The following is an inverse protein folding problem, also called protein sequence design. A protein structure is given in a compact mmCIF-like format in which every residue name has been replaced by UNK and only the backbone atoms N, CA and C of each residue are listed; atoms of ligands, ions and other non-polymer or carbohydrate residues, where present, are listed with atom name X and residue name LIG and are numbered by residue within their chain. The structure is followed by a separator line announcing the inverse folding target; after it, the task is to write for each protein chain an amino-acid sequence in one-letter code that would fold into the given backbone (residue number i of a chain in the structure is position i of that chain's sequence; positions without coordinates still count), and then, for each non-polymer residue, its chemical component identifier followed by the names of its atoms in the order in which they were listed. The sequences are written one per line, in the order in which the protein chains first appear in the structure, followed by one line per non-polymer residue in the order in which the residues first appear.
data_IF_308199393439
#
_entry.id   IF_308199393439
#
_cell.length_a   1.000
_cell.length_b   1.000
_cell.length_c   1.000
_cell.angle_alpha   90.00
_cell.angle_beta   90.00
_cell.angle_gamma   90.00
#
_symmetry.space_group_name_H-M   'P 1'
#
loop_
_entity.id
_entity.type
_entity.pdbx_description
1 polymer ?
#
# COMPACT_ATOMS: atom_id res chain seq x y z
N UNK A 1 -3.67 20.07 -21.97
CA UNK A 1 -4.50 20.62 -21.77
C UNK A 1 -3.42 20.87 -20.38
N UNK A 2 -4.51 21.44 -19.44
CA UNK A 2 -4.09 21.81 -17.69
C UNK A 2 -3.24 21.86 -16.98
N UNK A 3 -3.18 20.61 -17.63
CA UNK A 3 -1.33 19.93 -16.46
C UNK A 3 -0.47 20.52 -17.61
N UNK A 4 -0.20 20.91 -18.76
CA UNK A 4 0.72 21.41 -19.44
C UNK A 4 0.86 22.81 -18.84
N UNK A 5 -0.14 23.95 -19.03
CA UNK A 5 -0.25 25.02 -18.79
C UNK A 5 0.62 25.45 -17.16
N UNK A 6 0.19 24.16 -16.15
CA UNK A 6 0.64 24.60 -15.01
C UNK A 6 1.54 24.08 -14.91
N UNK A 7 2.39 22.93 -15.60
CA UNK A 7 3.71 22.80 -15.57
C UNK A 7 4.93 24.05 -16.01
N UNK A 8 4.31 24.35 -17.18
CA UNK A 8 4.65 25.78 -17.21
C UNK A 8 5.50 26.86 -16.42
N UNK A 9 4.31 27.01 -15.76
CA UNK A 9 3.70 28.06 -14.67
C UNK A 9 5.13 27.41 -13.91
N UNK A 10 4.95 26.41 -13.22
CA UNK A 10 5.92 25.33 -12.20
C UNK A 10 7.02 25.59 -12.68
N UNK A 11 7.85 25.46 -13.43
CA UNK A 11 8.98 25.64 -14.28
C UNK A 11 9.40 26.97 -14.21
N UNK A 12 9.02 28.30 -14.34
CA UNK A 12 9.14 29.39 -14.82
C UNK A 12 9.32 29.76 -12.83
N UNK A 13 8.41 29.00 -12.43
CA UNK A 13 8.51 29.97 -10.58
C UNK A 13 10.12 29.36 -10.41
N UNK A 14 10.37 27.49 -10.66
CA UNK A 14 11.34 27.06 -10.24
C UNK A 14 12.61 27.63 -10.44
N UNK A 15 12.69 28.06 -12.03
CA UNK A 15 13.95 28.99 -12.40
C UNK A 15 14.28 30.59 -12.04
N UNK A 16 12.72 30.60 -11.24
CA UNK A 16 12.87 32.10 -10.28
C UNK A 16 13.30 31.23 -8.69
N UNK A 17 13.43 30.25 -8.10
CA UNK A 17 13.64 30.25 -7.04
C UNK A 17 13.97 28.61 -6.96
N UNK A 18 14.92 27.66 -7.31
CA UNK A 18 14.97 26.24 -7.48
C UNK A 18 14.63 25.78 -5.86
N UNK A 19 14.72 26.65 -5.09
CA UNK A 19 14.95 25.85 -3.58
C UNK A 19 13.67 25.98 -2.83
N UNK A 20 12.44 26.37 -3.40
CA UNK A 20 11.13 26.67 -3.30
C UNK A 20 10.53 24.86 -3.35
N UNK A 21 10.66 24.81 -1.73
CA UNK A 21 10.22 23.46 -1.33
C UNK A 21 8.56 23.24 -2.59
N UNK A 22 7.61 24.05 -1.99
CA UNK A 22 6.25 24.05 -2.52
C UNK A 22 6.21 23.89 -4.12
N UNK A 23 6.91 24.57 -4.80
CA UNK A 23 6.97 24.57 -6.36
C UNK A 23 7.49 23.25 -6.81
N UNK A 24 8.91 22.08 -6.27
CA UNK A 24 9.07 21.10 -6.11
C UNK A 24 8.26 20.51 -5.77
N UNK A 25 7.63 20.13 -4.99
CA UNK A 25 6.00 19.47 -4.16
C UNK A 25 5.10 19.43 -5.90
N UNK A 26 4.41 20.57 -6.57
CA UNK A 26 3.93 20.73 -7.30
C UNK A 26 4.34 20.23 -8.49
N UNK A 27 5.71 20.23 -8.61
CA UNK A 27 6.23 19.71 -9.88
C UNK A 27 5.94 17.98 -10.03
N UNK A 28 6.34 17.60 -8.93
CA UNK A 28 6.28 16.36 -8.59
C UNK A 28 4.85 15.85 -8.58
N UNK A 29 3.95 16.31 -8.19
CA UNK A 29 2.27 15.73 -8.26
C UNK A 29 2.07 16.10 -9.88
N UNK A 30 2.41 16.85 -10.78
CA UNK A 30 2.05 17.15 -12.00
C UNK A 30 2.38 15.92 -13.31
N UNK A 31 4.28 15.45 -12.49
CA UNK A 31 4.88 14.13 -13.39
C UNK A 31 4.16 13.28 -12.60
N UNK A 32 3.15 12.97 -11.65
CA UNK A 32 3.04 11.97 -11.53
C UNK A 32 1.69 11.71 -12.13
N UNK A 33 1.02 12.78 -12.04
CA UNK A 33 -0.72 13.04 -13.09
C UNK A 33 -0.07 12.12 -14.48
N UNK A 34 1.25 12.57 -14.94
CA UNK A 34 1.66 11.95 -16.57
C UNK A 34 1.84 10.70 -16.03
N UNK A 35 2.55 9.99 -15.22
CA UNK A 35 2.92 8.70 -14.78
C UNK A 35 4.57 8.50 -15.15
N UNK A 36 4.41 10.05 -15.03
CA UNK A 36 6.38 10.09 -15.53
C UNK A 36 6.95 9.86 -13.77
N UNK A 37 6.71 8.73 -13.31
CA UNK A 37 7.03 8.62 -11.87
C UNK A 37 8.95 8.53 -11.52
N UNK A 38 9.59 8.51 -12.82
CA UNK A 38 11.40 9.10 -12.01
C UNK A 38 11.13 10.17 -12.04
N UNK A 39 10.31 11.37 -12.81
CA UNK A 39 10.36 12.84 -12.22
C UNK A 39 9.76 13.40 -11.57
N UNK A 40 8.47 12.77 -11.36
CA UNK A 40 7.71 12.54 -9.95
C UNK A 40 8.67 12.66 -8.30
N UNK A 41 9.62 11.38 -8.60
CA UNK A 41 10.31 10.99 -7.16
C UNK A 41 11.54 11.83 -7.28
N UNK A 42 11.76 12.19 -8.39
CA UNK A 42 13.11 13.27 -7.95
C UNK A 42 12.54 14.57 -7.46
N UNK A 43 11.71 15.06 -8.18
CA UNK A 43 10.66 16.19 -7.35
C UNK A 43 10.56 16.74 -6.44
N UNK A 44 9.88 15.36 -5.81
CA UNK A 44 9.34 15.07 -4.42
C UNK A 44 10.48 15.07 -3.58
N UNK A 45 11.65 14.17 -3.65
CA UNK A 45 12.80 14.02 -2.55
C UNK A 45 13.42 15.43 -2.52
N UNK A 46 13.24 16.46 -3.78
CA UNK A 46 13.83 17.91 -3.92
C UNK A 46 12.48 18.51 -2.63
N UNK A 47 11.95 18.65 -3.01
CA UNK A 47 10.71 18.98 -2.13
C UNK A 47 11.21 19.09 -0.87
N UNK A 48 11.25 17.54 -0.25
CA UNK A 48 11.73 17.35 1.13
C UNK A 48 13.49 17.67 1.52
N UNK A 49 13.90 17.69 0.32
CA UNK A 49 15.60 18.17 0.90
C UNK A 49 15.29 20.00 1.27
N UNK A 50 14.66 20.47 0.47
CA UNK A 50 14.39 21.92 0.59
C UNK A 50 13.05 22.60 1.63
N UNK A 51 12.83 21.13 2.35
CA UNK A 51 12.24 21.86 3.98
C UNK A 51 10.46 20.99 3.47
N UNK A 52 10.25 20.57 2.95
CA UNK A 52 8.83 20.37 2.65
C UNK A 52 8.83 18.33 3.44
N UNK A 53 9.09 18.33 4.64
CA UNK A 53 9.60 17.30 5.40
C UNK A 53 7.83 16.66 6.23
N UNK A 54 6.60 16.46 5.00
CA UNK A 54 6.25 16.32 5.60
C UNK A 54 5.53 14.49 5.30
N UNK A 55 4.57 14.05 6.10
CA UNK A 55 3.96 12.63 6.14
C UNK A 55 3.37 12.40 4.49
N UNK A 56 2.79 13.25 4.10
CA UNK A 56 2.30 13.43 2.37
C UNK A 56 3.31 13.64 1.38
N UNK A 57 4.94 14.45 1.71
CA UNK A 57 5.59 14.60 0.88
C UNK A 57 6.63 13.02 0.38
N UNK A 58 6.77 12.18 1.78
CA UNK A 58 7.40 10.89 2.27
C UNK A 58 6.15 9.97 1.24
N UNK A 59 4.60 10.32 1.39
CA UNK A 59 3.73 9.33 1.23
C UNK A 59 3.84 9.34 -0.55
N UNK A 60 3.75 10.21 -1.34
CA UNK A 60 3.92 10.55 -2.84
C UNK A 60 5.57 9.92 -3.30
N UNK A 61 6.15 10.36 -2.36
CA UNK A 61 7.68 9.97 -2.97
C UNK A 61 7.55 8.61 -2.99
N UNK A 62 7.19 7.85 -1.71
CA UNK A 62 6.89 6.08 -1.73
C UNK A 62 5.91 5.69 -2.90
N UNK A 63 5.01 6.81 -2.84
CA UNK A 63 3.92 6.00 -4.77
C UNK A 63 4.96 6.00 -5.32
N UNK A 64 5.76 6.98 -5.72
CA UNK A 64 6.38 6.92 -7.01
C UNK A 64 7.60 5.82 -7.23
N UNK A 65 8.41 5.72 -6.10
CA UNK A 65 9.16 4.69 -6.26
C UNK A 65 8.69 2.74 -6.17
N UNK A 66 7.27 2.81 -5.51
CA UNK A 66 6.65 1.79 -5.82
C UNK A 66 6.38 1.55 -6.94
N UNK A 67 5.83 2.49 -7.71
CA UNK A 67 5.35 2.57 -9.46
C UNK A 67 6.56 2.58 -10.49
N UNK A 68 7.96 2.69 -9.82
CA UNK A 68 9.08 2.28 -10.61
C UNK A 68 9.67 0.65 -10.07
N UNK A 69 8.39 0.21 -9.32
CA UNK A 69 9.28 -1.40 -8.82
C UNK A 69 10.35 -0.87 -7.59
N UNK A 70 10.84 -0.02 -7.04
CA UNK A 70 11.94 -0.19 -6.06
C UNK A 70 10.64 -0.03 -4.84
N UNK A 71 11.03 -1.36 -4.60
CA UNK A 71 9.83 -1.27 -3.06
C UNK A 71 10.70 -1.44 -2.08
N UNK A 72 12.71 -1.16 -1.94
CA UNK A 72 12.91 -0.86 -0.54
C UNK A 72 13.01 0.25 -0.38
N UNK A 73 12.82 1.37 -1.44
CA UNK A 73 12.79 2.85 -1.58
C UNK A 73 11.90 3.57 -0.42
N UNK A 74 10.51 2.76 -1.69
CA UNK A 74 9.46 2.81 -1.10
C UNK A 74 9.09 2.72 0.45
N UNK A 75 9.56 1.31 0.75
CA UNK A 75 9.33 1.08 2.18
C UNK A 75 10.11 2.38 3.13
N UNK A 76 11.31 2.80 2.75
CA UNK A 76 11.69 3.76 3.66
C UNK A 76 10.87 4.97 3.46
N UNK A 77 10.38 5.50 2.60
CA UNK A 77 9.79 6.83 2.56
C UNK A 77 8.48 6.83 3.31
N UNK A 78 7.96 5.75 3.11
CA UNK A 78 6.60 5.49 3.93
C UNK A 78 6.89 5.45 5.00
N UNK A 79 8.08 4.41 5.80
CA UNK A 79 8.28 4.91 7.56
C UNK A 79 8.44 6.03 7.40
N UNK A 80 9.51 6.76 6.56
CA UNK A 80 9.72 8.20 7.29
C UNK A 80 8.27 8.87 7.82
N UNK A 81 7.41 8.83 6.46
CA UNK A 81 5.94 9.27 6.65
C UNK A 81 5.17 8.77 8.02
N UNK A 82 5.51 7.63 8.42
CA UNK A 82 4.85 7.49 9.53
C UNK A 82 5.42 7.73 10.70
N UNK A 83 6.95 8.32 10.58
CA UNK A 83 7.40 8.55 12.03
C UNK A 83 7.17 9.93 11.93
N UNK A 84 6.70 10.76 11.05
CA UNK A 84 5.85 12.16 10.66
C UNK A 84 4.44 12.14 11.47
N UNK A 85 3.97 11.07 10.75
CA UNK A 85 2.32 10.99 11.53
C UNK A 85 2.26 9.82 11.90
N UNK A 86 2.18 8.93 12.79
CA UNK A 86 1.79 7.51 12.95
C UNK A 86 0.58 7.38 12.94
N UNK A 87 -0.29 8.31 12.56
CA UNK A 87 -1.94 7.83 12.25
C UNK A 87 -2.29 8.34 10.85
N UNK A 88 -1.24 8.23 10.43
CA UNK A 88 -1.60 8.38 8.86
C UNK A 88 -1.80 7.31 8.13
N UNK A 89 -3.50 7.21 7.65
CA UNK A 89 -4.33 5.71 7.08
C UNK A 89 -3.54 5.77 5.80
N UNK A 90 -2.97 6.36 5.28
CA UNK A 90 -2.33 6.47 3.69
C UNK A 90 -0.93 5.72 3.67
N UNK A 91 -0.13 6.29 4.81
CA UNK A 91 1.27 5.32 4.85
C UNK A 91 1.23 4.85 5.13
N UNK A 92 0.35 4.08 6.32
CA UNK A 92 0.60 2.79 6.71
C UNK A 92 0.02 1.90 5.78
N UNK A 93 -1.01 2.08 5.22
CA UNK A 93 -1.71 0.74 3.74
C UNK A 93 -0.75 0.84 3.00
N UNK A 94 0.03 2.21 2.30
CA UNK A 94 0.73 1.82 1.84
C UNK A 94 2.01 0.91 2.02
N UNK A 95 2.79 0.96 2.80
CA UNK A 95 3.60 0.34 3.51
C UNK A 95 3.39 -1.23 3.99
N UNK A 96 1.98 -1.09 4.73
CA UNK A 96 1.22 -2.36 4.21
C UNK A 96 1.04 -3.25 2.70
N UNK A 97 0.72 -2.83 2.03
CA UNK A 97 0.81 -3.11 0.44
C UNK A 97 2.32 -3.24 0.04
N UNK A 98 3.18 -2.53 0.45
CA UNK A 98 4.54 -2.65 0.26
C UNK A 98 5.26 -4.11 0.93
N UNK A 99 4.83 -4.36 2.35
CA UNK A 99 5.26 -5.38 2.72
C UNK A 99 4.70 -6.88 2.06
N UNK A 100 3.15 -6.71 1.52
CA UNK A 100 2.60 -7.84 1.03
C UNK A 100 3.06 -8.00 -0.30
N UNK A 101 3.40 -7.21 -0.97
CA UNK A 101 4.30 -7.19 -2.82
C UNK A 101 5.97 -7.65 -2.14
N UNK A 102 6.51 -7.49 -1.22
CA UNK A 102 8.03 -8.27 -0.71
C UNK A 102 7.47 -9.62 -0.04
N UNK A 103 5.83 -10.12 -0.25
CA UNK A 103 5.97 -11.73 0.80
C UNK A 103 5.99 -11.60 2.32
N UNK A 104 5.97 -10.40 2.68
CA UNK A 104 6.17 -10.08 4.28
C UNK A 104 4.72 -10.31 4.99
N UNK A 105 4.16 -10.79 4.61
CA UNK A 105 2.74 -10.81 5.25
C UNK A 105 2.66 -10.79 6.55
N UNK A 106 3.14 -11.10 7.50
CA UNK A 106 3.15 -11.07 8.77
C UNK A 106 3.20 -9.13 9.05
N UNK A 107 4.02 -8.50 8.88
CA UNK A 107 4.43 -7.14 8.88
C UNK A 107 3.38 -6.52 8.09
N UNK A 108 2.44 -6.98 6.81
CA UNK A 108 1.54 -6.41 6.13
C UNK A 108 -0.05 -6.19 7.06
N UNK A 109 0.18 -7.83 7.38
CA UNK A 109 -1.02 -7.49 8.71
C UNK A 109 -1.03 -6.89 9.83
N UNK A 110 0.44 -6.37 10.15
CA UNK A 110 0.85 -5.08 11.43
C UNK A 110 0.63 -4.12 11.20
N UNK A 111 0.48 -3.82 9.71
CA UNK A 111 -0.03 -1.95 9.75
C UNK A 111 -1.20 -2.27 8.79
N UNK A 112 -1.80 -3.32 8.27
CA UNK A 112 -3.02 -3.53 8.17
C UNK A 112 -4.20 -3.13 9.29
N UNK A 113 -4.19 -4.08 10.14
CA UNK A 113 -4.36 -3.72 11.82
C UNK A 113 -4.30 -1.97 12.23
N UNK A 114 -3.17 -1.52 12.18
CA UNK A 114 -2.63 0.03 12.83
C UNK A 114 -4.35 0.53 12.11
N UNK A 115 -3.75 0.55 10.63
CA UNK A 115 -5.04 1.41 9.80
C UNK A 115 -6.73 0.99 10.20
N UNK A 116 -7.28 -0.38 10.31
CA UNK A 116 -8.65 -1.14 10.92
C UNK A 116 -8.72 -0.22 12.39
N UNK A 117 -7.60 -0.21 13.60
CA UNK A 117 -7.22 0.61 15.24
C UNK A 117 -8.19 2.28 14.62
N UNK A 118 -7.62 2.46 13.64
CA UNK A 118 -7.77 4.17 13.19
C UNK A 118 -9.28 4.23 12.72
N UNK A 119 -9.65 3.16 12.06
CA UNK A 119 -10.64 3.32 11.01
C UNK A 119 -11.07 1.82 10.64
N UNK A 120 -12.05 0.99 11.08
CA UNK A 120 -12.29 -0.06 11.16
C UNK A 120 -13.43 -0.09 9.84
N UNK A 121 -14.10 0.86 9.59
CA UNK A 121 -14.53 0.95 8.01
C UNK A 121 -13.78 0.87 7.01
N UNK A 122 -12.72 0.92 7.04
CA UNK A 122 -11.26 1.05 5.61
C UNK A 122 -10.72 -0.11 4.79
N UNK A 123 -12.35 -0.21 4.14
CA UNK A 123 -12.03 -1.33 3.42
C UNK A 123 -11.08 -1.88 2.34
N UNK A 124 -9.80 -1.19 2.02
CA UNK A 124 -8.69 -1.28 1.44
C UNK A 124 -7.53 -2.38 2.43
N UNK A 125 -8.25 -1.61 4.18
CA UNK A 125 -6.95 -2.44 5.01
C UNK A 125 -8.07 -3.57 5.18
N UNK A 126 -9.11 -3.57 5.18
CA UNK A 126 -9.61 -5.21 5.72
C UNK A 126 -9.22 -5.95 4.10
N UNK A 127 -9.50 -5.41 3.25
CA UNK A 127 -8.74 -6.50 1.95
C UNK A 127 -7.33 -7.04 2.01
N UNK A 128 -6.59 -6.06 2.20
CA UNK A 128 -4.85 -6.32 2.46
C UNK A 128 -4.41 -7.27 3.75
N UNK A 129 -5.27 -7.03 4.58
CA UNK A 129 -5.50 -7.69 6.14
C UNK A 129 -5.81 -9.22 5.72
N UNK A 130 -7.10 -9.14 5.41
CA UNK A 130 -7.34 -11.17 4.75
C UNK A 130 -6.59 -11.26 3.77
N UNK A 131 -6.15 -10.98 2.83
CA UNK A 131 -5.53 -11.32 2.12
C UNK A 131 -3.46 -11.51 2.51
N UNK A 132 -3.49 -10.78 3.49
CA UNK A 132 -2.17 -10.84 4.31
C UNK A 132 -2.25 -12.42 5.14
N UNK A 133 -3.40 -13.06 5.71
CA UNK A 133 -3.75 -13.81 6.89
C UNK A 133 -4.13 -15.21 5.65
N UNK A 134 -4.44 -14.98 4.52
CA UNK A 134 -4.42 -16.05 3.65
C UNK A 134 -3.38 -16.46 3.57
N UNK A 135 -2.52 -15.72 2.85
CA UNK A 135 -0.90 -15.85 2.28
C UNK A 135 -0.34 -16.71 3.35
N UNK A 136 -0.57 -16.34 4.78
CA UNK A 136 -0.28 -16.69 6.15
C UNK A 136 -0.88 -17.89 6.16
N UNK A 137 -1.58 -18.58 5.60
CA UNK A 137 -2.63 -20.06 5.72
C UNK A 137 -3.40 -19.99 7.13
N UNK A 138 -3.41 -18.63 7.86
CA UNK A 138 -4.17 -18.35 8.84
C UNK A 138 -5.91 -18.20 8.28
N UNK A 139 -6.14 -19.51 7.71
CA UNK A 139 -7.63 -19.15 6.79
C UNK A 139 -8.76 -18.40 7.96
N UNK A 140 -8.33 -18.96 9.61
CA UNK A 140 -9.28 -18.66 10.41
C UNK A 140 -9.89 -17.57 10.61
N UNK A 141 -8.62 -16.66 10.69
CA UNK A 141 -8.42 -15.06 10.62
C UNK A 141 -9.22 -14.45 9.29
N UNK A 142 -8.31 -15.27 7.94
CA UNK A 142 -8.57 -14.57 7.17
C UNK A 142 -9.97 -14.78 6.42
N UNK A 143 -11.13 -15.68 7.15
CA UNK A 143 -12.52 -15.64 6.92
C UNK A 143 -13.60 -14.76 8.02
N UNK A 144 -12.69 -14.60 8.85
CA UNK A 144 -13.36 -13.73 9.81
C UNK A 144 -13.32 -11.91 9.35
N UNK A 145 -12.17 -12.09 8.92
CA UNK A 145 -11.98 -10.63 8.30
C UNK A 145 -13.10 -10.57 6.81
N UNK A 146 -12.94 -11.02 5.91
CA UNK A 146 -13.67 -11.44 4.64
C UNK A 146 -15.12 -11.43 4.92
N UNK A 147 -15.41 -12.50 5.81
CA UNK A 147 -17.01 -12.64 6.19
C UNK A 147 -17.59 -11.30 6.93
N UNK A 148 -16.65 -10.38 7.61
CA UNK A 148 -17.24 -9.04 8.06
C UNK A 148 -16.82 -7.94 6.74
N UNK A 149 -16.15 -7.87 5.79
CA UNK A 149 -16.45 -7.42 4.78
C UNK A 149 -17.60 -7.47 3.99
N UNK A 150 -18.02 -8.39 3.84
CA UNK A 150 -19.00 -9.03 3.31
C UNK A 150 -20.59 -8.00 3.71
N UNK A 151 -20.27 -8.58 4.78
CA UNK A 151 -21.67 -7.65 5.41
C UNK A 151 -21.78 -6.37 5.04
N UNK A 152 -21.24 -5.70 4.91
CA UNK A 152 -21.15 -4.36 4.75
C UNK A 152 -21.13 -4.20 2.86
N UNK A 153 -21.50 -4.80 2.44
CA UNK A 153 -21.84 -4.67 0.96
C UNK A 153 -20.20 -4.58 0.06
N UNK A 154 -19.97 -5.23 -0.46
CA UNK A 154 -18.72 -5.16 -1.17
C UNK A 154 -18.57 -6.21 -2.29
N UNK A 155 -18.94 -6.84 -3.55
CA UNK A 155 -19.01 -7.73 -4.00
C UNK A 155 -17.24 -8.12 -4.48
N UNK A 156 -16.58 -7.31 -4.45
CA UNK A 156 -14.93 -7.21 -4.20
C UNK A 156 -14.79 -8.51 -3.65
N UNK A 157 -15.09 -8.18 -1.96
CA UNK A 157 -14.91 -8.88 -1.34
C UNK A 157 -15.66 -10.56 -1.05
N UNK A 158 -16.76 -10.72 -1.84
CA UNK A 158 -17.53 -11.38 -2.10
C UNK A 158 -16.46 -12.50 -2.61
N UNK A 159 -15.91 -11.60 -3.89
CA UNK A 159 -15.16 -12.49 -5.07
C UNK A 159 -13.68 -13.12 -3.90
N UNK A 160 -13.25 -12.16 -3.39
CA UNK A 160 -11.77 -13.02 -2.49
C UNK A 160 -12.56 -13.96 -1.83
N UNK A 161 -13.60 -13.56 -0.68
CA UNK A 161 -13.84 -14.99 0.40
C UNK A 161 -14.27 -16.17 -0.65
N UNK A 162 -14.77 -16.23 -1.96
CA UNK A 162 -14.51 -17.66 -2.64
C UNK A 162 -13.54 -18.01 -3.22
N UNK A 163 -12.72 -17.46 -3.71
CA UNK A 163 -11.69 -17.71 -4.07
C UNK A 163 -10.31 -18.21 -2.67
N UNK A 164 -10.64 -17.60 -1.50
CA UNK A 164 -9.62 -18.11 -0.38
C UNK A 164 -10.32 -19.34 0.41
N UNK A 165 -12.05 -19.84 0.50
CA UNK A 165 -12.37 -20.23 0.98
C UNK A 165 -11.99 -21.98 -0.05
N UNK A 166 -12.31 -21.56 -1.44
CA UNK A 166 -11.53 -22.77 -2.59
C UNK A 166 -10.59 -23.10 -2.35
N UNK A 167 -9.43 -22.64 -2.31
CA UNK A 167 -8.35 -22.67 -1.98
C UNK A 167 -7.68 -23.88 -0.83
N UNK A 168 -8.25 -23.44 0.46
CA UNK A 168 -8.39 -23.63 1.76
C UNK A 168 -8.93 -25.07 1.64
N UNK A 169 -10.15 -25.60 0.70
CA UNK A 169 -10.52 -26.90 0.87
C UNK A 169 -9.84 -27.27 -0.04
N UNK A 170 -8.70 -27.05 -1.08
CA UNK A 170 -8.09 -28.01 -2.22
C UNK A 170 -7.13 -28.32 -1.44
N UNK A 171 -6.63 -27.52 -0.58
CA UNK A 171 -5.21 -27.35 0.53
C UNK A 171 -5.78 -28.82 1.80
N UNK A 172 -6.69 -28.84 1.79
CA UNK A 172 -7.51 -29.19 2.91
C UNK A 172 -7.23 -30.96 2.42
N UNK A 173 -7.81 -31.08 1.46
CA UNK A 173 -8.37 -32.06 0.25
C UNK A 173 -6.83 -33.11 0.04
N UNK A 174 -5.66 -31.87 -0.36
CA UNK A 174 -4.48 -32.56 -0.71
C UNK A 174 -4.23 -32.99 0.86
N UNK A 175 -3.63 -32.36 1.87
CA UNK A 175 -3.63 -32.98 3.04
C UNK A 175 -3.99 -34.12 3.20
N UNK A 176 -5.15 -34.62 3.37
CA UNK A 176 -5.85 -35.64 3.68
C UNK A 176 -5.29 -37.09 2.49
N UNK A 177 -4.89 -36.66 1.10
CA UNK A 177 -4.54 -37.60 0.44
C UNK A 177 -3.07 -38.10 0.90
N UNK A 178 -2.63 -36.97 1.17
CA UNK A 178 -0.97 -37.07 2.02
C UNK A 178 -0.83 -37.80 3.13
N UNK A 179 -1.99 -38.16 3.70
CA UNK A 179 -1.84 -38.55 4.75
C UNK A 179 -1.68 -40.30 4.76
N UNK A 180 -0.96 -40.91 5.24
CA UNK A 180 -0.81 -42.83 4.52
C UNK A 180 -1.87 -43.24 5.78
N UNK A 181 -2.58 -43.89 5.38
CA UNK A 181 -4.05 -44.80 6.25
C UNK A 181 -3.24 -45.22 7.34
N UNK A 182 -3.24 -44.43 8.45
CA UNK A 182 -2.91 -45.43 9.51
C UNK A 182 -3.70 -45.89 11.00
N UNK A 183 -4.45 -47.18 9.76
CA UNK A 183 -5.73 -47.81 10.07
C UNK A 183 -4.94 -48.92 9.32
N UNK A 184 -4.55 -50.06 10.23
CA UNK A 184 -3.43 -51.18 9.91
C UNK A 184 -3.00 -51.80 11.17
N UNK A 185 -3.57 -51.93 12.68
CA UNK A 185 -3.90 -53.15 13.61
C UNK A 185 -4.98 -53.38 14.08
#
# INVERSE_FOLDING_TARGET
GQLTKGLKALRRAHGLDSTDAETAFSMGNCFAAQREFDSAAQYYAESIRHGKKTDQAYYFLGMSQRSLGDLEAAEESFKKGININPENKTCLQALGGVYAARKKYAMAAEQFKKVLALDSTYYPAQIGLGAAYYFMRDFAHADTVLYNLFQVDSSYGFQLLNLIKKEADRQRAARRKNQPDSTGH
#
